data_IF_061618672172
#
_entry.id   IF_061618672172
#
_cell.length_a   1.000
_cell.length_b   1.000
_cell.length_c   1.000
_cell.angle_alpha   90.00
_cell.angle_beta   90.00
_cell.angle_gamma   90.00
#
_symmetry.space_group_name_H-M   'P 1'
#
loop_
_entity.id
_entity.type
_entity.pdbx_description
1 polymer ?
#
# COMPACT_ATOMS: atom_id res chain seq x y z
N UNK A 1 33.73 15.22 -9.60
CA UNK A 1 34.12 15.49 -8.49
C UNK A 1 33.15 14.88 -7.23
N UNK A 2 32.75 14.38 -6.58
CA UNK A 2 31.86 14.27 -5.50
C UNK A 2 31.57 15.22 -4.94
N UNK A 3 30.23 15.77 -5.34
CA UNK A 3 29.74 17.15 -4.02
C UNK A 3 28.91 16.53 -3.15
N UNK A 4 29.58 16.04 -2.00
CA UNK A 4 29.73 15.27 -0.91
C UNK A 4 30.20 16.18 0.13
N UNK A 5 29.66 16.13 1.15
CA UNK A 5 30.65 17.01 2.34
C UNK A 5 31.32 16.21 3.35
N UNK A 6 31.97 16.39 4.45
CA UNK A 6 32.68 16.19 5.36
C UNK A 6 31.89 14.61 5.65
N UNK A 7 30.87 14.72 6.01
CA UNK A 7 30.44 12.95 6.16
C UNK A 7 29.65 12.31 5.15
N UNK A 8 29.89 12.41 4.24
CA UNK A 8 29.58 11.65 2.79
C UNK A 8 28.34 12.03 2.41
N UNK A 9 27.44 13.26 3.01
CA UNK A 9 26.14 13.15 2.59
C UNK A 9 26.27 14.11 1.40
N UNK A 10 24.95 14.16 0.40
CA UNK A 10 25.01 14.70 -0.71
C UNK A 10 24.02 16.46 -0.55
N UNK A 11 23.86 17.71 -1.33
CA UNK A 11 23.24 18.02 -1.26
C UNK A 11 21.32 17.96 -1.05
N UNK A 12 20.92 16.86 -1.51
CA UNK A 12 19.37 16.29 -1.29
C UNK A 12 19.96 15.87 0.16
N UNK A 13 20.56 14.91 0.03
CA UNK A 13 20.33 14.54 1.53
C UNK A 13 20.65 15.67 2.69
N UNK A 14 21.54 16.32 2.79
CA UNK A 14 21.37 17.91 3.66
C UNK A 14 20.07 18.64 3.47
N UNK A 15 19.67 19.00 2.62
CA UNK A 15 18.21 19.52 2.39
C UNK A 15 17.20 18.64 3.28
N UNK A 16 17.11 17.61 3.13
CA UNK A 16 16.11 16.50 3.64
C UNK A 16 16.61 16.92 5.58
N UNK A 17 18.07 16.68 5.92
CA UNK A 17 18.03 16.76 7.42
C UNK A 17 17.97 17.93 8.16
N UNK A 18 18.25 19.27 6.99
CA UNK A 18 17.53 20.18 7.23
C UNK A 18 16.36 20.95 7.55
N UNK A 19 15.41 19.71 7.19
CA UNK A 19 14.19 20.00 7.12
C UNK A 19 13.62 20.84 5.28
N UNK A 20 13.94 21.00 4.86
CA UNK A 20 13.90 22.09 3.55
C UNK A 20 13.44 20.66 2.53
N UNK A 21 12.02 20.51 3.07
CA UNK A 21 11.48 19.48 1.60
C UNK A 21 11.73 19.98 0.12
N UNK A 22 10.72 21.17 0.39
CA UNK A 22 10.99 21.99 -1.22
C UNK A 22 11.97 22.25 -1.71
N UNK A 23 13.48 22.01 -1.16
CA UNK A 23 14.93 22.10 -2.09
C UNK A 23 15.08 21.20 -2.43
N UNK A 24 15.01 19.77 -1.32
CA UNK A 24 14.93 18.59 -1.77
C UNK A 24 14.38 18.18 -3.07
N UNK A 25 13.05 18.82 -2.96
CA UNK A 25 12.08 18.37 -3.94
C UNK A 25 12.84 19.07 -5.21
N UNK A 26 12.91 20.09 -5.38
CA UNK A 26 13.91 21.37 -6.67
C UNK A 26 14.83 20.40 -7.12
N UNK A 27 15.70 20.20 -6.16
CA UNK A 27 17.11 19.35 -6.70
C UNK A 27 16.53 17.75 -6.92
N UNK A 28 15.91 17.36 -7.04
CA UNK A 28 14.91 15.94 -7.53
C UNK A 28 14.69 16.45 -9.40
N UNK A 29 14.18 17.31 -9.48
CA UNK A 29 13.86 18.02 -10.56
C UNK A 29 14.93 18.67 -11.66
N UNK A 30 15.76 19.05 -10.87
CA UNK A 30 17.06 19.88 -11.97
C UNK A 30 18.00 18.90 -12.45
N UNK A 31 18.33 19.66 -13.39
CA UNK A 31 19.36 18.97 -14.29
C UNK A 31 20.35 19.40 -14.33
N UNK A 32 21.69 19.37 -14.77
CA UNK A 32 23.34 19.66 -15.05
C UNK A 32 23.03 20.56 -16.29
N UNK A 33 22.78 21.91 -15.90
CA UNK A 33 23.15 23.36 -17.26
C UNK A 33 24.08 22.67 -18.22
N UNK A 34 25.39 22.62 -17.31
CA UNK A 34 26.53 21.92 -18.51
C UNK A 34 26.08 20.92 -19.91
N UNK A 35 25.21 19.79 -18.95
CA UNK A 35 24.96 18.77 -20.16
C UNK A 35 23.65 18.55 -20.35
N UNK A 36 22.67 18.86 -19.74
CA UNK A 36 21.20 19.44 -20.25
C UNK A 36 20.81 17.61 -20.09
N UNK A 37 21.05 17.19 -19.82
CA UNK A 37 20.72 15.31 -20.26
C UNK A 37 20.80 14.73 -18.83
N UNK A 38 22.17 15.13 -18.01
CA UNK A 38 22.26 14.25 -16.96
C UNK A 38 21.34 15.32 -15.90
N UNK A 39 20.89 14.25 -14.50
CA UNK A 39 19.98 15.24 -13.50
C UNK A 39 21.32 15.50 -12.48
N UNK A 40 21.25 16.57 -11.61
CA UNK A 40 21.87 17.19 -10.44
C UNK A 40 21.48 15.94 -9.29
N UNK A 41 20.44 15.68 -8.94
CA UNK A 41 20.09 14.55 -7.82
C UNK A 41 20.23 13.16 -8.70
N UNK A 42 21.46 12.46 -8.42
CA UNK A 42 22.06 11.07 -8.66
C UNK A 42 20.62 9.92 -8.12
N UNK A 43 20.09 10.54 -7.14
CA UNK A 43 19.31 9.49 -6.05
C UNK A 43 17.54 9.17 -6.62
N UNK A 44 17.51 8.29 -6.56
CA UNK A 44 16.44 7.51 -7.18
C UNK A 44 15.01 8.21 -6.52
N UNK A 45 14.14 8.66 -6.89
CA UNK A 45 12.87 9.14 -6.15
C UNK A 45 12.68 8.91 -5.10
N UNK A 46 12.76 7.49 -4.99
CA UNK A 46 11.74 7.15 -3.70
C UNK A 46 12.96 6.70 -2.48
N UNK A 47 13.78 6.90 -3.08
CA UNK A 47 14.65 6.81 -2.14
C UNK A 47 15.37 8.29 -0.80
N UNK A 48 14.53 9.30 -2.02
CA UNK A 48 14.58 10.52 -1.62
C UNK A 48 13.53 10.91 -1.07
N UNK A 49 12.63 9.93 -1.13
CA UNK A 49 10.74 10.09 -0.20
C UNK A 49 11.48 8.85 1.27
N UNK A 50 11.80 8.04 1.15
CA UNK A 50 12.16 7.21 2.47
C UNK A 50 13.46 8.39 3.18
N UNK A 51 13.76 8.66 2.99
CA UNK A 51 14.97 9.35 3.58
C UNK A 51 14.14 10.83 4.32
N UNK A 52 13.30 11.22 3.39
CA UNK A 52 12.32 12.38 4.11
C UNK A 52 11.38 11.83 4.93
N UNK A 53 11.42 10.51 5.12
CA UNK A 53 9.74 9.92 6.28
C UNK A 53 11.44 9.79 7.39
N UNK A 54 11.67 9.37 7.04
CA UNK A 54 13.69 8.62 7.80
C UNK A 54 13.97 10.19 8.59
N UNK A 55 13.81 10.96 8.07
CA UNK A 55 14.20 12.49 8.63
C UNK A 55 13.16 12.91 9.81
N UNK A 56 12.13 12.04 10.09
CA UNK A 56 10.48 12.18 11.05
C UNK A 56 10.36 13.88 10.67
N UNK A 57 10.38 14.74 9.97
CA UNK A 57 9.77 16.03 9.31
C UNK A 57 8.45 15.65 8.27
N UNK A 58 7.72 15.46 8.92
CA UNK A 58 6.26 15.09 8.42
C UNK A 58 5.97 16.10 6.85
N UNK A 59 6.53 17.23 7.23
CA UNK A 59 6.36 18.43 6.02
C UNK A 59 7.18 18.24 5.17
N UNK A 60 8.43 18.05 5.54
CA UNK A 60 9.58 17.55 4.65
C UNK A 60 9.22 16.16 3.51
N UNK A 61 8.66 15.20 4.40
CA UNK A 61 7.86 14.21 3.54
C UNK A 61 6.76 14.28 2.33
N UNK A 62 6.19 15.49 2.59
CA UNK A 62 5.17 15.67 1.87
C UNK A 62 5.66 16.80 0.67
N UNK A 63 6.47 17.69 1.20
CA UNK A 63 6.58 18.90 0.19
C UNK A 63 7.79 17.61 -1.02
N UNK A 64 8.28 16.93 -0.54
CA UNK A 64 9.42 15.65 -1.61
C UNK A 64 7.90 14.64 -2.17
N UNK A 65 6.97 14.13 -1.11
CA UNK A 65 5.69 13.11 -1.91
C UNK A 65 4.99 14.38 -3.25
N UNK A 66 5.09 15.26 -2.94
CA UNK A 66 4.44 16.14 -3.88
C UNK A 66 4.77 16.14 -5.30
N UNK A 67 6.32 15.52 -5.43
CA UNK A 67 7.39 15.57 -6.73
C UNK A 67 6.84 15.43 -7.55
N UNK A 68 6.94 15.75 -8.98
CA UNK A 68 6.10 14.93 -9.64
C UNK A 68 7.11 13.57 -10.35
N UNK A 69 8.29 13.55 -9.88
CA UNK A 69 9.32 11.99 -10.08
C UNK A 69 8.30 11.19 -9.60
N UNK A 70 8.75 11.93 -8.07
CA UNK A 70 8.00 10.54 -6.89
C UNK A 70 6.35 9.78 -7.29
N UNK A 71 5.40 10.84 -7.55
CA UNK A 71 4.14 10.69 -7.77
C UNK A 71 3.99 9.77 -9.03
N UNK A 72 5.04 9.89 -9.95
CA UNK A 72 4.69 9.32 -11.06
C UNK A 72 5.61 7.67 -11.11
N UNK A 73 6.49 7.62 -10.03
CA UNK A 73 6.49 6.33 -9.50
C UNK A 73 5.88 5.70 -8.48
N UNK A 74 5.68 6.39 -8.02
CA UNK A 74 4.29 5.53 -7.19
C UNK A 74 3.00 5.44 -7.72
N UNK A 75 2.66 5.71 -9.10
CA UNK A 75 1.46 5.30 -9.76
C UNK A 75 1.53 3.63 -9.82
N UNK A 76 0.36 3.29 -10.04
CA UNK A 76 -0.02 1.82 -10.29
C UNK A 76 -0.05 1.44 -11.77
N UNK A 77 1.09 0.29 -11.83
CA UNK A 77 2.10 -0.17 -13.06
C UNK A 77 3.01 0.45 -13.26
N UNK A 78 2.91 1.79 -13.06
CA UNK A 78 4.86 2.05 -12.86
C UNK A 78 5.43 1.23 -11.39
N UNK A 79 4.94 1.43 -9.81
CA UNK A 79 5.06 1.27 -9.14
C UNK A 79 5.33 -0.47 -9.60
N UNK A 80 4.53 -1.06 -10.17
CA UNK A 80 4.73 -2.57 -9.98
C UNK A 80 5.80 -3.24 -11.02
N UNK A 81 6.25 -1.98 -12.34
CA UNK A 81 7.47 -2.60 -12.84
C UNK A 81 8.74 -2.36 -12.31
N UNK A 82 8.37 -0.98 -11.47
CA UNK A 82 9.61 -0.99 -10.38
C UNK A 82 9.86 -2.01 -9.72
N UNK A 83 9.34 -2.78 -8.64
CA UNK A 83 8.91 -3.82 -7.99
C UNK A 83 9.78 -5.29 -8.98
N UNK A 84 9.29 -4.97 -10.21
CA UNK A 84 9.96 -6.37 -11.31
C UNK A 84 11.49 -6.18 -11.09
N UNK A 85 11.68 -4.52 -11.51
CA UNK A 85 13.23 -4.03 -12.09
C UNK A 85 13.97 -4.63 -10.68
N UNK A 86 13.36 -3.86 -9.35
CA UNK A 86 14.09 -4.17 -8.35
C UNK A 86 14.50 -5.64 -7.87
N UNK A 87 13.52 -6.48 -8.06
CA UNK A 87 13.47 -8.04 -8.02
C UNK A 87 15.17 -9.00 -8.80
N UNK A 88 15.13 -8.29 -10.38
CA UNK A 88 15.95 -8.56 -10.79
C UNK A 88 17.44 -7.87 -10.77
N UNK A 89 17.06 -6.49 -10.08
CA UNK A 89 18.68 -6.31 -9.46
C UNK A 89 18.99 -6.68 -8.57
N UNK A 90 18.68 -7.25 -7.63
CA UNK A 90 18.41 -7.80 -6.71
C UNK A 90 19.02 -8.98 -7.16
N UNK A 91 18.66 -9.85 -7.84
CA UNK A 91 18.82 -11.26 -8.52
C UNK A 91 20.40 -11.02 -8.88
N UNK A 92 20.78 -9.99 -9.28
CA UNK A 92 22.34 -9.73 -9.89
C UNK A 92 23.25 -8.76 -8.85
N UNK A 93 22.75 -8.25 -7.92
CA UNK A 93 24.15 -7.60 -6.83
C UNK A 93 22.58 -7.50 -5.78
N UNK A 94 22.90 -8.81 -4.73
CA UNK A 94 22.22 -8.79 -3.74
C UNK A 94 22.53 -8.19 -2.26
N UNK A 95 23.47 -6.79 -2.46
CA UNK A 95 23.83 -6.24 -1.31
C UNK A 95 23.45 -4.67 -1.77
N UNK A 96 22.23 -4.55 -2.92
CA UNK A 96 21.73 -3.42 -3.07
C UNK A 96 20.36 -2.97 -2.87
N UNK A 97 20.42 -1.99 -1.80
CA UNK A 97 19.31 -1.42 -0.91
C UNK A 97 18.16 -1.07 -2.13
N UNK A 98 17.11 -1.54 -1.97
CA UNK A 98 16.05 -1.36 -2.95
C UNK A 98 15.21 -0.09 -2.38
N UNK A 99 13.79 0.47 -3.26
CA UNK A 99 13.84 1.78 -3.11
C UNK A 99 12.39 1.86 -3.66
N UNK A 100 11.23 1.28 -3.00
CA UNK A 100 9.67 1.31 -3.63
C UNK A 100 9.04 1.68 -2.53
N UNK A 101 7.54 1.24 -2.69
CA UNK A 101 6.75 1.44 -1.69
C UNK A 101 6.57 1.26 -0.62
N UNK A 102 6.78 0.13 -1.04
CA UNK A 102 6.53 -1.35 -0.08
C UNK A 102 8.00 -0.33 1.72
N UNK A 103 9.09 -0.03 0.77
CA UNK A 103 10.00 0.80 1.45
C UNK A 103 9.95 1.79 2.52
N UNK A 104 8.93 2.99 1.40
CA UNK A 104 8.52 4.29 1.54
C UNK A 104 7.30 3.89 3.03
N UNK A 105 6.68 3.29 2.43
CA UNK A 105 5.46 2.76 3.70
C UNK A 105 5.58 2.07 5.01
N UNK A 106 6.90 1.62 4.35
CA UNK A 106 7.73 0.67 5.88
C UNK A 106 8.07 1.32 6.55
N UNK A 107 8.74 2.86 6.23
CA UNK A 107 9.34 3.74 6.94
C UNK A 107 8.40 4.72 7.43
N UNK A 108 7.31 5.03 7.02
CA UNK A 108 6.05 5.77 7.07
C UNK A 108 5.11 5.40 8.43
N UNK A 109 5.37 3.76 8.20
CA UNK A 109 4.41 3.24 9.57
C UNK A 109 5.72 3.36 10.43
N UNK A 110 6.62 3.13 10.53
CA UNK A 110 8.15 3.33 11.70
C UNK A 110 7.54 4.61 12.20
N UNK A 111 7.78 5.61 11.07
CA UNK A 111 8.09 7.08 11.97
C UNK A 111 6.37 7.82 12.47
N UNK A 112 5.26 6.46 12.42
CA UNK A 112 3.98 6.90 12.87
C UNK A 112 3.63 8.40 12.22
N UNK A 113 3.81 8.33 10.81
CA UNK A 113 3.32 8.87 9.74
C UNK A 113 2.12 8.90 9.04
N UNK A 114 0.77 8.67 9.48
CA UNK A 114 -0.56 8.04 9.11
C UNK A 114 -0.82 8.98 7.96
N UNK A 115 -0.83 10.22 7.53
CA UNK A 115 -0.76 10.69 6.57
C UNK A 115 -0.24 11.01 5.45
N UNK A 116 1.21 10.77 5.45
CA UNK A 116 1.64 9.80 4.09
C UNK A 116 1.33 8.47 3.82
N UNK A 117 1.03 7.46 4.63
CA UNK A 117 0.13 6.48 4.46
C UNK A 117 -0.38 6.35 3.48
N UNK A 118 -1.80 7.94 4.07
CA UNK A 118 -2.88 8.19 3.21
C UNK A 118 -2.76 8.89 2.22
N UNK A 119 -1.74 9.35 1.54
CA UNK A 119 -1.25 10.17 0.76
C UNK A 119 -0.47 9.10 -0.33
N UNK A 120 0.35 8.19 -0.06
CA UNK A 120 0.49 7.19 -1.02
C UNK A 120 -0.52 6.48 -1.16
N UNK A 121 -0.99 6.39 -0.31
CA UNK A 121 -3.13 5.43 -0.44
C UNK A 121 -3.78 5.79 -1.83
N UNK A 122 -3.97 7.62 -1.64
CA UNK A 122 -4.41 8.01 -2.81
C UNK A 122 -4.12 7.82 -4.08
N UNK A 123 -2.38 7.79 -4.20
CA UNK A 123 -1.99 7.67 -5.30
C UNK A 123 -2.02 6.23 -6.04
N UNK A 124 -1.94 5.16 -5.32
CA UNK A 124 -1.78 4.08 -5.21
C UNK A 124 -2.52 2.92 -4.63
N UNK A 125 -3.65 2.61 -4.24
CA UNK A 125 -4.42 1.82 -2.95
C UNK A 125 -4.22 0.43 -2.81
N UNK A 126 -3.79 -0.23 -4.17
CA UNK A 126 -3.81 -1.79 -4.00
C UNK A 126 -1.98 -2.00 -3.39
N UNK A 127 -1.30 -1.34 -3.63
CA UNK A 127 0.54 -2.13 -3.64
C UNK A 127 0.32 -0.92 -2.30
N UNK A 128 -0.24 0.11 -1.67
CA UNK A 128 0.18 0.42 -0.76
C UNK A 128 -0.83 0.02 0.76
N UNK A 129 -2.20 -0.71 0.32
CA UNK A 129 -2.71 -1.53 1.21
C UNK A 129 -2.03 -2.66 1.78
N UNK A 130 -1.96 -3.59 0.29
CA UNK A 130 -0.72 -4.38 0.42
C UNK A 130 0.68 -4.04 1.18
N UNK A 131 1.15 -3.05 1.20
CA UNK A 131 2.65 -2.64 1.50
C UNK A 131 2.54 -2.15 3.53
N UNK A 132 1.35 -1.85 3.49
CA UNK A 132 0.68 -1.05 5.16
C UNK A 132 0.22 -2.50 5.43
N UNK A 133 -0.31 -4.00 5.45
CA UNK A 133 -0.86 -4.75 6.10
C UNK A 133 1.00 -5.31 5.95
N UNK A 134 1.78 -5.58 5.35
CA UNK A 134 2.88 -6.19 5.30
C UNK A 134 4.06 -5.41 6.47
N UNK A 135 3.82 -4.42 6.65
CA UNK A 135 4.56 -3.43 8.05
C UNK A 135 4.18 -3.20 9.35
N UNK A 136 2.75 -3.95 9.05
CA UNK A 136 1.96 -3.89 10.66
C UNK A 136 2.18 -5.51 10.88
N UNK A 137 2.13 -6.25 10.05
CA UNK A 137 2.73 -7.39 10.26
C UNK A 137 4.10 -7.83 11.27
N UNK A 138 5.23 -7.12 10.03
CA UNK A 138 6.31 -7.00 10.86
C UNK A 138 6.66 -6.15 12.13
N UNK A 139 5.49 -5.38 12.12
CA UNK A 139 6.07 -4.37 13.63
C UNK A 139 5.19 -5.28 14.52
N UNK A 140 3.93 -5.92 14.47
CA UNK A 140 3.75 -7.42 15.52
C UNK A 140 4.52 -8.25 15.82
N UNK A 141 5.27 -8.86 14.72
CA UNK A 141 6.33 -10.07 15.02
C UNK A 141 7.32 -9.21 15.90
N UNK A 142 8.00 -8.20 15.35
CA UNK A 142 9.25 -7.60 16.06
C UNK A 142 8.92 -6.77 17.37
N UNK A 143 8.42 -6.12 18.01
CA UNK A 143 8.60 -5.12 18.66
C UNK A 143 7.16 -5.27 19.41
N UNK A 144 5.92 -5.60 19.39
CA UNK A 144 3.78 -5.29 19.76
C UNK A 144 3.76 -3.94 19.88
N UNK A 145 4.30 -3.42 18.96
CA UNK A 145 4.27 -1.97 18.62
C UNK A 145 2.57 -2.01 18.02
N UNK A 146 1.19 -0.92 19.07
CA UNK A 146 0.22 -0.87 18.11
C UNK A 146 0.15 0.67 17.01
N UNK A 147 0.50 0.15 16.01
CA UNK A 147 0.30 1.09 14.76
C UNK A 147 -1.15 1.82 14.71
N UNK A 148 -0.87 3.27 14.60
CA UNK A 148 -2.18 4.11 14.55
C UNK A 148 -3.18 3.47 13.94
N UNK A 149 -4.27 3.61 14.48
CA UNK A 149 -5.92 3.18 14.12
C UNK A 149 -6.07 3.06 12.29
N UNK A 150 -5.89 4.18 11.92
CA UNK A 150 -5.89 3.91 10.52
C UNK A 150 -5.16 3.55 9.76
N UNK A 151 -4.10 3.37 9.92
CA UNK A 151 -3.06 1.91 9.49
C UNK A 151 -3.64 0.60 9.70
N UNK A 152 -4.07 0.30 11.08
CA UNK A 152 -4.59 -0.95 11.48
C UNK A 152 -5.82 -0.83 10.40
N UNK A 153 -6.75 -0.11 10.39
CA UNK A 153 -8.00 -0.39 9.59
C UNK A 153 -7.42 -0.96 8.48
N UNK A 154 -6.83 -0.19 7.22
CA UNK A 154 -5.70 -0.22 6.33
C UNK A 154 -5.53 -1.51 5.94
N UNK A 155 -4.36 -2.19 6.75
CA UNK A 155 -3.90 -3.37 6.78
C UNK A 155 -4.77 -4.55 7.36
N UNK A 156 -6.01 -4.39 8.25
CA UNK A 156 -6.92 -5.12 8.40
C UNK A 156 -7.78 -6.24 6.91
N UNK A 157 -8.04 -4.68 6.28
CA UNK A 157 -8.85 -4.77 4.72
C UNK A 157 -8.24 -5.15 3.84
N UNK A 158 -6.72 -5.36 4.27
CA UNK A 158 -5.91 -6.46 3.07
C UNK A 158 -6.36 -7.71 2.47
N UNK A 159 -6.09 -8.51 3.16
CA UNK A 159 -6.88 -10.00 2.78
C UNK A 159 -8.17 -10.16 2.46
N UNK A 160 -9.20 -9.62 3.19
CA UNK A 160 -10.32 -9.29 3.40
C UNK A 160 -10.54 -8.97 1.19
N UNK A 161 -9.86 -7.84 1.18
CA UNK A 161 -10.14 -6.82 -0.27
C UNK A 161 -9.76 -8.10 -1.16
N UNK A 162 -8.47 -8.63 -1.28
CA UNK A 162 -7.63 -9.97 -1.39
C UNK A 162 -8.77 -10.81 -1.95
N UNK A 163 -9.92 -11.42 -1.04
CA UNK A 163 -10.56 -12.45 -1.33
C UNK A 163 -12.01 -12.55 -1.48
N UNK A 164 -12.58 -10.80 -1.28
CA UNK A 164 -13.29 -10.51 -1.76
C UNK A 164 -14.03 -11.05 -3.17
N UNK A 165 -13.43 -10.89 -3.91
CA UNK A 165 -13.61 -11.59 -5.48
C UNK A 165 -14.00 -12.78 -5.34
N UNK A 166 -13.66 -13.72 -4.58
CA UNK A 166 -14.02 -15.42 -4.33
C UNK A 166 -14.96 -15.61 -3.34
N UNK A 167 -14.76 -14.76 -2.18
CA UNK A 167 -16.54 -14.74 -1.26
C UNK A 167 -17.35 -14.22 -1.52
N UNK A 168 -17.30 -12.87 -1.93
CA UNK A 168 -18.65 -12.40 -2.22
C UNK A 168 -19.83 -12.56 -2.40
N UNK A 169 -20.33 -13.97 -3.23
CA UNK A 169 -21.27 -14.37 -3.54
C UNK A 169 -21.62 -15.07 -2.69
N UNK A 170 -20.55 -16.08 -1.82
CA UNK A 170 -20.89 -16.81 -0.28
C UNK A 170 -21.44 -15.76 0.30
N UNK A 171 -21.18 -14.47 0.46
CA UNK A 171 -21.07 -13.57 1.79
C UNK A 171 -22.00 -13.10 1.32
N UNK A 172 -22.77 -12.44 0.13
CA UNK A 172 -23.94 -12.08 -0.08
C UNK A 172 -25.39 -12.83 0.00
N UNK A 173 -25.38 -14.09 -0.04
CA UNK A 173 -25.92 -15.39 -0.13
C UNK A 173 -26.23 -15.23 1.01
N UNK A 174 -25.46 -15.67 2.18
CA UNK A 174 -25.36 -15.65 3.69
C UNK A 174 -26.33 -14.45 3.94
N UNK A 175 -26.09 -13.08 3.42
CA UNK A 175 -27.04 -12.31 4.34
C UNK A 175 -27.66 -12.11 3.33
N UNK A 176 -28.45 -12.49 2.20
CA UNK A 176 -30.02 -12.07 2.11
C UNK A 176 -30.73 -11.69 2.53
N UNK A 177 -31.22 -12.25 3.51
CA UNK A 177 -32.35 -11.32 4.48
C UNK A 177 -32.60 -10.25 5.18
N UNK A 178 -30.76 -9.87 5.67
CA UNK A 178 -30.64 -8.25 5.37
C UNK A 178 -30.56 -7.28 4.53
N UNK A 179 -30.29 -8.11 3.49
CA UNK A 179 -30.64 -7.02 1.97
C UNK A 179 -31.79 -7.42 1.56
N UNK A 180 -33.11 -8.28 1.79
CA UNK A 180 -33.91 -7.87 1.83
C UNK A 180 -34.57 -7.34 2.74
N UNK A 181 -34.87 -7.29 3.96
CA UNK A 181 -35.13 -6.18 4.97
C UNK A 181 -35.14 -4.31 4.79
N UNK A 182 -34.02 -4.52 3.81
CA UNK A 182 -33.81 -3.08 4.15
C UNK A 182 -33.74 -2.07 3.04
N UNK A 183 -33.91 -2.60 2.08
CA UNK A 183 -34.89 -1.93 0.68
C UNK A 183 -35.33 -1.13 0.52
N UNK A 184 -35.94 -0.06 1.85
CA UNK A 184 -36.16 1.25 1.76
C UNK A 184 -35.54 2.60 1.95
N UNK A 185 -34.05 1.99 2.17
CA UNK A 185 -33.28 3.61 2.88
C UNK A 185 -31.95 4.12 2.22
N UNK A 186 -31.95 3.33 1.02
CA UNK A 186 -30.79 3.93 0.39
C UNK A 186 -29.74 3.83 0.26
N UNK A 187 -28.46 4.05 -0.22
CA UNK A 187 -27.69 4.70 -1.31
C UNK A 187 -27.10 3.84 -2.51
N UNK A 188 -27.01 4.52 -3.94
CA UNK A 188 -25.72 4.40 -4.77
C UNK A 188 -24.62 3.16 -4.31
N UNK A 189 -24.31 2.60 -3.25
CA UNK A 189 -23.24 1.90 -2.59
C UNK A 189 -24.04 0.55 -1.86
N UNK A 190 -25.78 1.04 -1.25
CA UNK A 190 -26.55 0.03 -1.01
C UNK A 190 -27.19 -0.13 -1.86
N UNK A 191 -27.89 -0.77 -3.16
CA UNK A 191 -28.12 -0.89 -3.98
C UNK A 191 -28.65 -0.43 -5.30
N UNK A 192 -27.05 -0.26 -5.68
CA UNK A 192 -26.87 -1.02 -7.23
C UNK A 192 -25.62 -1.93 -7.65
N UNK A 193 -25.01 -2.97 -6.90
CA UNK A 193 -26.37 -3.79 -6.31
C UNK A 193 -27.57 -3.73 -7.02
N UNK A 194 -29.07 -3.84 -6.74
CA UNK A 194 -30.40 -4.11 -7.50
C UNK A 194 -30.18 -5.04 -8.77
N UNK A 195 -28.91 -6.37 -7.89
CA UNK A 195 -29.09 -7.41 -8.73
C UNK A 195 -28.56 -7.48 -9.93
N UNK A 196 -28.00 -6.47 -10.84
CA UNK A 196 -27.55 -6.49 -12.27
C UNK A 196 -28.53 -7.18 -13.05
N UNK A 197 -29.93 -6.69 -13.39
CA UNK A 197 -30.33 -6.30 -14.98
C UNK A 197 -31.48 -7.79 -15.05
N UNK A 198 -31.67 -8.73 -14.69
CA UNK A 198 -32.28 -10.10 -15.37
C UNK A 198 -33.41 -9.92 -14.40
N UNK A 199 -34.96 -10.59 -15.08
CA UNK A 199 -35.99 -10.34 -14.76
C UNK A 199 -36.43 -12.09 -14.22
N UNK A 200 -36.92 -11.66 -13.38
CA UNK A 200 -37.55 -12.79 -12.07
C UNK A 200 -36.64 -13.45 -11.37
N UNK A 201 -36.56 -13.70 -9.65
CA UNK A 201 -35.50 -14.27 -8.66
C UNK A 201 -36.45 -15.29 -8.43
N UNK A 202 -36.06 -16.57 -8.57
CA UNK A 202 -36.76 -17.47 -7.07
C UNK A 202 -35.99 -17.09 -6.02
N UNK A 203 -36.89 -16.60 -4.91
CA UNK A 203 -36.11 -16.57 -3.56
C UNK A 203 -36.25 -17.37 -2.99
N UNK A 204 -36.64 -18.42 -3.32
CA UNK A 204 -37.03 -19.88 -2.37
C UNK A 204 -35.77 -20.69 -2.65
N UNK A 205 -35.15 -20.80 -4.19
CA UNK A 205 -33.95 -21.18 -4.16
C UNK A 205 -32.75 -20.46 -3.90
N UNK A 206 -32.86 -19.08 -3.68
CA UNK A 206 -32.02 -18.21 -2.52
C UNK A 206 -32.16 -19.16 -0.83
N UNK A 207 -33.53 -18.67 -0.84
CA UNK A 207 -33.29 -19.15 1.18
C UNK A 207 -33.10 -21.07 1.45
N UNK A 208 -33.45 -21.83 0.01
CA UNK A 208 -32.72 -22.62 -0.12
C UNK A 208 -31.67 -23.67 -0.36
N UNK A 209 -30.58 -22.25 -0.49
CA UNK A 209 -28.92 -22.63 -0.95
C UNK A 209 -28.16 -22.89 0.55
N UNK A 210 -27.73 -23.74 0.43
CA UNK A 210 -26.75 -24.36 1.69
C UNK A 210 -26.40 -23.04 2.55
N UNK A 211 -25.58 -22.26 1.78
CA UNK A 211 -24.89 -21.18 2.36
C UNK A 211 -25.73 -20.03 3.45
N UNK A 212 -26.97 -20.54 2.89
CA UNK A 212 -28.19 -19.54 3.88
C UNK A 212 -28.38 -20.30 5.20
N UNK A 213 -28.01 -21.83 5.59
CA UNK A 213 -28.63 -22.28 6.35
C UNK A 213 -27.25 -22.95 7.22
N UNK A 214 -25.76 -22.84 6.79
CA UNK A 214 -24.86 -23.47 7.29
C UNK A 214 -24.48 -22.66 8.81
N UNK A 215 -24.40 -23.67 10.02
CA UNK A 215 -24.11 -22.54 11.35
C UNK A 215 -23.11 -21.69 11.37
N UNK A 216 -23.00 -20.87 12.38
CA UNK A 216 -22.37 -19.31 11.77
C UNK A 216 -20.64 -19.65 12.36
N UNK A 217 -20.40 -20.72 13.10
CA UNK A 217 -19.27 -21.35 13.59
C UNK A 217 -18.82 -22.14 12.05
N UNK A 218 -19.39 -22.81 11.50
CA UNK A 218 -19.08 -23.92 10.72
C UNK A 218 -18.55 -22.29 9.35
N UNK A 219 -19.59 -21.48 8.72
CA UNK A 219 -19.21 -20.77 8.07
C UNK A 219 -18.07 -20.25 8.02
N UNK A 220 -18.06 -19.61 9.37
CA UNK A 220 -16.20 -18.73 9.97
C UNK A 220 -15.38 -19.76 9.62
N UNK A 221 -15.47 -21.00 10.46
CA UNK A 221 -14.10 -21.84 9.64
C UNK A 221 -14.21 -22.45 8.24
N UNK A 222 -15.25 -22.57 7.44
CA UNK A 222 -14.90 -21.96 6.34
C UNK A 222 -14.25 -20.95 5.61
N UNK A 223 -14.71 -19.86 5.90
CA UNK A 223 -13.78 -18.60 5.43
C UNK A 223 -12.53 -18.59 5.79
N UNK A 224 -12.25 -19.10 6.78
CA UNK A 224 -10.56 -19.43 7.25
C UNK A 224 -10.24 -20.43 6.55
N UNK A 225 -10.80 -20.98 6.06
CA UNK A 225 -10.04 -21.87 5.03
C UNK A 225 -9.77 -21.68 3.80
N UNK A 226 -10.55 -20.33 3.19
CA UNK A 226 -10.07 -19.23 2.46
C UNK A 226 -8.96 -18.07 2.40
N UNK A 227 -8.62 -17.81 3.72
CA UNK A 227 -7.89 -16.88 4.19
C UNK A 227 -6.60 -17.57 3.96
N UNK A 228 -5.81 -16.66 3.00
CA UNK A 228 -4.16 -17.08 3.09
C UNK A 228 -3.39 -17.26 4.29
N UNK A 229 -2.71 -18.54 4.28
CA UNK A 229 -2.39 -18.30 5.51
C UNK A 229 -1.03 -16.80 5.44
N UNK A 230 -1.65 -15.76 6.89
CA UNK A 230 -0.43 -15.05 6.67
C UNK A 230 1.22 -14.92 6.90
N UNK A 231 1.15 -16.02 7.04
CA UNK A 231 2.91 -16.64 7.16
C UNK A 231 3.45 -16.80 5.18
N UNK A 232 2.51 -17.07 4.58
CA UNK A 232 2.36 -17.54 3.28
C UNK A 232 2.33 -16.29 2.49
N UNK A 233 1.59 -15.27 2.90
CA UNK A 233 1.73 -14.00 2.08
C UNK A 233 2.76 -13.18 2.64
N UNK A 234 3.35 -13.21 4.00
CA UNK A 234 4.23 -12.40 4.20
C UNK A 234 5.92 -12.91 3.75
N UNK A 235 5.75 -14.30 3.32
CA UNK A 235 6.72 -14.86 2.57
C UNK A 235 7.05 -14.07 0.85
N UNK A 236 5.40 -14.55 0.51
CA UNK A 236 5.29 -13.78 -0.97
C UNK A 236 5.57 -12.42 -0.78
N UNK A 237 5.33 -11.43 0.17
CA UNK A 237 5.44 -9.82 -0.07
C UNK A 237 6.77 -9.56 0.30
N UNK A 238 7.40 -10.54 1.26
CA UNK A 238 9.03 -10.55 1.57
C UNK A 238 10.36 -10.45 0.28
N UNK A 239 9.81 -11.30 -0.56
CA UNK A 239 10.16 -11.26 -1.87
C UNK A 239 10.51 -10.20 -2.75
N UNK A 240 9.61 -8.86 -2.22
CA UNK A 240 9.72 -7.55 -2.57
C UNK A 240 10.56 -6.58 -2.00
N UNK A 241 10.72 -6.50 -0.65
CA UNK A 241 11.05 -5.88 0.25
C UNK A 241 12.41 -6.08 0.94
N UNK A 242 12.54 -7.17 1.61
CA UNK A 242 13.60 -7.71 2.06
C UNK A 242 14.88 -7.99 0.87
N UNK A 243 16.30 -7.42 1.21
CA UNK A 243 17.63 -8.18 1.53
C UNK A 243 17.96 -7.02 1.67
#
# INVERSE_FOLDING_TARGET
>A
MSQQDADGLDAVELAIHSGHGELASCLLEQRDPATHSRLLCVHYPLKVLELAIESMDEQCARDVLANKRVMNHLRPGKAERLNLIARWTQRQTPSKRLYNIFTCVGAAVRCEMPSIVQSIFKINPDETRRAVWYAVYKLQVRASVTPAHEVQRMARSYLLNKLWSQISAIVLLRHHELLARHEHTCSLYERIRRWRLYERRDWDAIASHPWTTVPSDVFSRILSFLLPSESEEARSTASMVEF
#
